data_IF_010995957893
#
_entry.id   IF_010995957893
#
_cell.length_a   1.000
_cell.length_b   1.000
_cell.length_c   1.000
_cell.angle_alpha   90.00
_cell.angle_beta   90.00
_cell.angle_gamma   90.00
#
_symmetry.space_group_name_H-M   'P 1'
#
loop_
_entity.id
_entity.type
_entity.pdbx_description
1 polymer ?
#
# COMPACT_ATOMS: atom_id res chain seq x y z
N UNK A 1 -11.64 -23.09 -9.86
CA UNK A 1 -10.98 -22.80 -11.27
C UNK A 1 -10.93 -21.54 -12.04
N UNK A 2 -12.08 -20.50 -11.73
CA UNK A 2 -12.31 -19.24 -12.41
C UNK A 2 -10.43 -18.07 -11.83
N UNK A 3 -10.26 -18.45 -10.51
CA UNK A 3 -9.54 -17.59 -10.31
C UNK A 3 -8.20 -18.35 -10.46
N UNK A 4 -8.16 -19.20 -10.78
CA UNK A 4 -6.69 -20.38 -10.91
C UNK A 4 -6.35 -20.09 -12.20
N UNK A 5 -7.38 -19.74 -13.26
CA UNK A 5 -7.32 -19.36 -14.48
C UNK A 5 -6.90 -18.29 -14.79
N UNK A 6 -7.61 -16.94 -13.92
CA UNK A 6 -6.65 -15.40 -13.79
C UNK A 6 -5.36 -15.50 -13.67
N UNK A 7 -4.61 -16.34 -12.23
CA UNK A 7 -3.97 -16.68 -12.03
C UNK A 7 -2.91 -17.15 -13.08
N UNK A 8 -2.90 -17.50 -13.61
CA UNK A 8 -2.58 -18.65 -14.94
C UNK A 8 -2.02 -17.42 -15.82
N UNK A 9 -3.56 -16.72 -15.98
CA UNK A 9 -3.10 -15.88 -17.22
C UNK A 9 -2.15 -14.57 -16.69
N UNK A 10 -2.16 -14.25 -15.39
CA UNK A 10 -1.10 -13.30 -14.82
C UNK A 10 0.00 -13.78 -15.14
N UNK A 11 0.62 -14.56 -14.67
CA UNK A 11 1.74 -15.30 -15.17
C UNK A 11 2.28 -16.46 -16.49
N UNK A 12 1.15 -15.94 -17.36
CA UNK A 12 1.21 -16.55 -18.52
C UNK A 12 3.01 -16.28 -19.24
N UNK A 13 3.64 -15.28 -19.17
CA UNK A 13 4.65 -14.98 -19.84
C UNK A 13 6.04 -15.68 -19.01
N UNK A 14 5.83 -15.68 -18.22
CA UNK A 14 6.72 -16.19 -16.70
C UNK A 14 5.99 -17.41 -15.98
N UNK A 15 5.90 -18.40 -16.31
CA UNK A 15 4.88 -19.36 -15.38
C UNK A 15 5.83 -19.53 -14.18
N UNK A 16 5.14 -19.89 -12.98
CA UNK A 16 5.81 -20.63 -11.95
C UNK A 16 6.65 -21.87 -11.95
N UNK A 17 7.99 -22.30 -11.76
CA UNK A 17 8.66 -23.50 -11.96
C UNK A 17 7.97 -24.28 -11.01
N UNK A 18 6.74 -23.77 -10.23
CA UNK A 18 6.20 -25.02 -9.12
C UNK A 18 4.98 -25.75 -9.94
N UNK A 19 4.91 -26.87 -9.88
CA UNK A 19 3.64 -27.32 -10.19
C UNK A 19 2.04 -27.08 -9.25
N UNK A 20 1.57 -26.61 -9.60
CA UNK A 20 -0.05 -25.98 -9.00
C UNK A 20 -0.89 -26.82 -8.22
N UNK A 21 -0.59 -28.36 -8.44
CA UNK A 21 -1.29 -29.27 -8.03
C UNK A 21 -0.56 -29.78 -7.06
N UNK A 22 0.67 -30.59 -7.71
CA UNK A 22 1.45 -31.36 -6.74
C UNK A 22 2.34 -30.58 -5.53
N UNK A 23 2.59 -29.20 -6.03
CA UNK A 23 3.63 -28.21 -5.71
C UNK A 23 5.56 -28.62 -5.95
N UNK A 24 5.31 -29.68 -6.76
CA UNK A 24 6.45 -30.21 -7.68
C UNK A 24 7.44 -29.18 -7.96
N UNK A 25 8.83 -29.04 -8.21
CA UNK A 25 9.76 -28.32 -8.64
C UNK A 25 9.75 -29.12 -9.85
N UNK A 26 9.08 -28.20 -11.40
CA UNK A 26 8.86 -28.50 -12.61
C UNK A 26 9.26 -27.56 -13.60
N UNK A 27 10.54 -26.78 -13.27
CA UNK A 27 10.85 -25.53 -14.64
C UNK A 27 10.39 -25.78 -15.60
N UNK A 28 9.60 -24.71 -16.25
CA UNK A 28 9.16 -24.02 -17.31
C UNK A 28 9.77 -23.48 -18.16
N UNK A 29 10.56 -23.23 -19.08
CA UNK A 29 10.92 -22.07 -19.37
C UNK A 29 10.01 -20.53 -19.67
N UNK A 30 10.48 -19.66 -19.70
CA UNK A 30 10.13 -18.15 -20.17
C UNK A 30 9.33 -18.16 -21.30
N UNK A 31 7.58 -18.37 -21.53
CA UNK A 31 7.09 -17.94 -23.03
C UNK A 31 8.10 -16.99 -23.63
N UNK A 32 7.79 -17.30 -25.12
CA UNK A 32 8.23 -16.20 -25.95
C UNK A 32 6.62 -14.78 -25.51
N UNK A 33 7.22 -13.75 -24.98
CA UNK A 33 6.34 -12.50 -24.97
C UNK A 33 5.24 -12.13 -26.04
N UNK A 34 4.13 -12.33 -25.69
CA UNK A 34 3.13 -11.66 -26.60
C UNK A 34 1.88 -10.72 -25.44
N UNK A 35 1.81 -10.30 -26.65
CA UNK A 35 0.91 -8.99 -26.49
C UNK A 35 -0.74 -9.63 -25.75
N UNK A 36 -0.93 -9.89 -24.28
CA UNK A 36 -2.07 -10.20 -23.97
C UNK A 36 -3.48 -9.04 -23.61
N UNK A 37 -2.86 -7.64 -23.83
CA UNK A 37 -4.13 -6.96 -23.88
C UNK A 37 -5.17 -7.20 -24.54
N UNK A 38 -4.82 -7.24 -26.03
CA UNK A 38 -6.25 -7.87 -26.90
C UNK A 38 -6.80 -8.96 -26.70
N UNK A 39 -6.32 -10.03 -25.86
CA UNK A 39 -7.32 -11.15 -25.10
C UNK A 39 -7.54 -11.21 -23.88
N UNK A 40 -7.15 -10.27 -23.40
CA UNK A 40 -7.59 -10.18 -21.51
C UNK A 40 -8.74 -8.78 -21.47
N UNK A 41 -8.54 -7.97 -22.43
CA UNK A 41 -9.07 -6.79 -22.43
C UNK A 41 -10.94 -7.35 -22.80
N UNK A 42 -11.27 -7.93 -23.64
CA UNK A 42 -12.64 -8.10 -23.50
C UNK A 42 -12.96 -9.05 -22.88
N UNK A 43 -12.67 -9.55 -21.73
CA UNK A 43 -13.28 -10.24 -20.55
C UNK A 43 -13.40 -9.61 -19.25
N UNK A 44 -12.04 -8.75 -18.84
CA UNK A 44 -12.66 -7.06 -18.12
C UNK A 44 -13.94 -7.13 -17.34
N UNK A 45 -14.31 -6.68 -18.70
CA UNK A 45 -15.99 -6.24 -17.62
C UNK A 45 -16.91 -7.47 -17.13
N UNK A 46 -16.35 -8.74 -17.83
CA UNK A 46 -17.26 -9.95 -17.32
C UNK A 46 -16.72 -10.01 -15.55
N UNK A 47 -15.49 -9.95 -15.45
CA UNK A 47 -14.90 -10.28 -14.42
C UNK A 47 -14.81 -9.51 -13.18
N UNK A 48 -15.04 -7.90 -13.35
CA UNK A 48 -15.96 -6.97 -12.89
C UNK A 48 -17.17 -6.99 -11.77
N UNK A 49 -18.25 -7.83 -12.74
CA UNK A 49 -19.30 -7.78 -12.41
C UNK A 49 -20.03 -9.51 -11.76
N UNK A 50 -18.35 -10.16 -11.23
CA UNK A 50 -18.51 -11.18 -10.44
C UNK A 50 -18.62 -11.17 -9.37
N UNK A 51 -18.17 -12.35 -8.46
CA UNK A 51 -17.77 -12.50 -7.25
C UNK A 51 -16.61 -11.68 -6.63
N UNK A 52 -16.72 -10.96 -5.26
CA UNK A 52 -15.58 -10.22 -5.15
C UNK A 52 -14.08 -10.64 -5.40
N UNK A 53 -13.69 -11.64 -5.19
CA UNK A 53 -12.73 -12.63 -4.99
C UNK A 53 -12.10 -12.81 -6.56
N UNK A 54 -13.25 -12.93 -7.61
CA UNK A 54 -12.70 -13.02 -9.12
C UNK A 54 -13.19 -11.69 -9.48
N UNK A 55 -13.53 -10.37 -8.90
CA UNK A 55 -12.99 -9.02 -9.07
C UNK A 55 -12.10 -8.08 -9.05
N UNK A 56 -11.66 -8.91 -7.63
CA UNK A 56 -10.09 -8.63 -7.47
C UNK A 56 -9.11 -8.98 -8.38
N UNK A 57 -9.14 -10.00 -8.46
CA UNK A 57 -8.31 -10.84 -9.40
C UNK A 57 -8.13 -10.15 -10.70
N UNK A 58 -9.47 -9.94 -11.25
CA UNK A 58 -9.62 -9.30 -12.64
C UNK A 58 -8.89 -7.60 -12.54
N UNK A 59 -9.12 -7.07 -11.45
CA UNK A 59 -8.81 -5.99 -10.98
C UNK A 59 -6.84 -6.04 -11.37
N UNK A 60 -6.38 -7.13 -10.51
CA UNK A 60 -5.29 -6.95 -10.46
C UNK A 60 -4.46 -7.27 -11.93
N UNK A 61 -5.29 -8.19 -12.76
CA UNK A 61 -5.38 -8.70 -14.47
C UNK A 61 -5.16 -7.46 -14.98
N UNK A 62 -5.97 -6.72 -15.35
CA UNK A 62 -6.26 -5.13 -16.10
C UNK A 62 -4.66 -4.69 -15.16
N UNK A 63 -4.83 -4.20 -14.47
CA UNK A 63 -3.71 -3.38 -14.07
C UNK A 63 -2.07 -3.91 -14.70
N UNK A 64 -2.05 -5.47 -14.68
CA UNK A 64 -0.99 -5.79 -14.84
C UNK A 64 -0.87 -5.89 -16.61
N UNK A 65 -1.51 -6.10 -16.95
CA UNK A 65 -1.75 -6.11 -18.57
C UNK A 65 -2.10 -4.48 -19.15
N UNK A 66 -2.44 -3.76 -18.32
CA UNK A 66 -2.16 -2.07 -18.95
C UNK A 66 -3.57 -1.79 -19.89
N UNK A 67 -5.02 -2.38 -19.18
CA UNK A 67 -6.37 -2.58 -19.92
C UNK A 67 -6.66 -0.89 -19.63
N UNK A 68 -6.25 -0.02 -20.24
CA UNK A 68 -6.73 1.39 -20.00
C UNK A 68 -8.09 1.78 -20.16
N UNK A 69 -8.93 0.91 -21.18
CA UNK A 69 -10.33 0.85 -21.27
C UNK A 69 -11.18 0.43 -19.94
N UNK A 70 -10.11 -0.46 -18.94
CA UNK A 70 -11.19 -0.61 -17.75
C UNK A 70 -10.85 0.59 -16.87
N UNK A 71 -10.52 1.62 -17.07
CA UNK A 71 -10.11 2.47 -15.83
C UNK A 71 -11.66 3.59 -15.50
N UNK A 72 -12.32 3.84 -16.75
CA UNK A 72 -13.92 4.29 -16.14
C UNK A 72 -14.64 3.20 -14.99
N UNK A 73 -14.72 1.94 -15.47
CA UNK A 73 -15.37 1.08 -14.61
C UNK A 73 -14.80 1.07 -13.45
N UNK A 74 -13.31 0.82 -13.44
CA UNK A 74 -12.51 0.99 -11.98
C UNK A 74 -12.81 1.85 -11.18
N UNK A 75 -12.87 3.54 -11.40
CA UNK A 75 -13.31 4.85 -10.71
C UNK A 75 -14.90 4.71 -10.59
N UNK A 76 -16.03 3.77 -11.30
CA UNK A 76 -17.07 3.54 -10.41
C UNK A 76 -17.23 2.79 -9.69
N UNK A 77 -16.24 1.69 -9.64
CA UNK A 77 -15.50 0.78 -8.45
C UNK A 77 -15.42 1.24 -7.14
N UNK A 78 -14.14 2.22 -7.27
CA UNK A 78 -13.84 2.92 -6.12
C UNK A 78 -14.94 3.77 -5.38
N UNK A 79 -16.03 4.40 -6.37
CA UNK A 79 -17.21 4.96 -5.86
C UNK A 79 -18.34 4.65 -5.12
N UNK A 80 -18.39 3.22 -5.78
CA UNK A 80 -19.37 2.11 -5.13
C UNK A 80 -19.54 1.96 -3.95
N UNK A 81 -20.07 2.59 -2.83
CA UNK A 81 -19.91 2.18 -1.33
C UNK A 81 -20.95 1.01 -1.21
N UNK A 82 -21.34 0.10 -1.73
CA UNK A 82 -21.85 -1.23 -1.83
C UNK A 82 -20.94 -2.11 -1.99
N UNK A 83 -19.73 -1.96 -2.72
CA UNK A 83 -18.77 -2.65 -2.99
C UNK A 83 -17.96 -3.13 -1.84
N UNK A 84 -17.48 -4.23 -1.18
CA UNK A 84 -16.70 -4.53 0.08
C UNK A 84 -15.05 -3.46 -0.32
N UNK A 85 -14.87 -2.74 0.76
CA UNK A 85 -13.35 -2.10 0.98
C UNK A 85 -12.31 -2.62 -0.15
N UNK A 86 -12.15 -3.74 -0.10
CA UNK A 86 -11.07 -4.91 -0.41
C UNK A 86 -11.07 -4.47 -1.88
N UNK A 87 -12.70 -4.71 -2.57
CA UNK A 87 -12.28 -4.36 -3.97
C UNK A 87 -12.14 -3.12 -4.32
N UNK A 88 -13.06 -2.14 -3.70
CA UNK A 88 -12.72 -0.56 -3.78
C UNK A 88 -11.13 -0.44 -3.54
N UNK A 89 -10.55 -0.80 -2.97
CA UNK A 89 -8.80 -0.84 -3.00
C UNK A 89 -8.19 -0.75 -3.58
N UNK A 90 -8.70 -2.32 -4.45
CA UNK A 90 -8.10 -3.05 -5.34
C UNK A 90 -7.71 -2.25 -6.63
N UNK A 91 -9.48 -1.65 -6.94
CA UNK A 91 -9.46 -0.93 -8.05
C UNK A 91 -8.62 1.01 -8.30
N UNK A 92 -8.60 1.32 -7.03
CA UNK A 92 -7.81 2.39 -6.43
C UNK A 92 -6.23 2.53 -7.26
N UNK A 93 -5.61 1.21 -6.53
CA UNK A 93 -4.62 0.99 -6.96
C UNK A 93 -4.23 0.59 -8.89
N UNK A 94 -5.71 -0.32 -8.96
CA UNK A 94 -5.22 -0.64 -10.34
C UNK A 94 -5.35 1.02 -11.38
N UNK A 95 -6.14 1.40 -10.88
CA UNK A 95 -6.30 3.06 -11.53
C UNK A 95 -5.14 3.73 -11.76
N UNK A 96 -4.06 3.76 -10.59
CA UNK A 96 -2.92 4.67 -10.13
C UNK A 96 -1.82 3.89 -11.65
N UNK A 97 -1.75 2.85 -11.55
CA UNK A 97 -0.98 2.12 -12.16
C UNK A 97 -1.21 1.58 -13.41
N UNK A 98 -2.41 2.10 -14.41
CA UNK A 98 -2.93 2.52 -15.37
C UNK A 98 -2.75 3.83 -15.71
N UNK A 99 -2.66 4.57 -14.82
CA UNK A 99 -2.11 6.22 -15.22
C UNK A 99 -3.30 6.76 -15.42
N UNK A 100 -4.25 6.34 -14.50
CA UNK A 100 -5.70 7.29 -14.71
C UNK A 100 -5.93 8.88 -14.89
N UNK A 101 -5.93 9.64 -15.94
CA UNK A 101 -5.72 11.08 -15.69
C UNK A 101 -6.50 11.93 -14.33
N UNK A 102 -7.42 11.33 -13.91
CA UNK A 102 -8.36 11.56 -12.82
C UNK A 102 -7.79 11.00 -11.61
N UNK A 103 -6.90 10.25 -11.57
CA UNK A 103 -6.20 9.80 -10.41
C UNK A 103 -6.34 10.49 -9.08
N UNK A 104 -5.59 11.64 -9.19
CA UNK A 104 -5.77 12.56 -8.08
C UNK A 104 -6.75 13.24 -7.86
N UNK A 105 -7.95 13.20 -8.40
CA UNK A 105 -9.44 13.85 -8.01
C UNK A 105 -10.28 12.65 -7.37
N UNK A 106 -9.91 10.97 -7.80
CA UNK A 106 -10.20 9.90 -7.10
C UNK A 106 -9.82 9.61 -5.62
N UNK A 107 -8.32 10.02 -5.52
CA UNK A 107 -7.64 9.93 -4.61
C UNK A 107 -7.90 10.66 -3.39
N UNK A 108 -8.68 12.29 -3.43
CA UNK A 108 -8.79 13.06 -2.61
C UNK A 108 -10.34 12.74 -2.20
N UNK A 109 -11.17 11.44 -2.69
CA UNK A 109 -12.66 11.66 -2.30
C UNK A 109 -12.13 10.25 -1.46
N UNK A 110 -11.35 9.40 -2.18
CA UNK A 110 -11.19 8.24 -1.36
C UNK A 110 -10.51 8.40 0.27
N UNK A 111 -9.56 9.63 0.43
CA UNK A 111 -9.01 10.26 1.60
C UNK A 111 -10.23 10.29 2.89
N UNK A 112 -11.54 10.60 2.41
CA UNK A 112 -12.91 11.20 2.93
C UNK A 112 -13.51 10.12 3.16
N UNK A 113 -13.43 8.73 2.53
CA UNK A 113 -14.08 7.61 3.28
C UNK A 113 -14.10 7.21 4.08
N UNK A 114 -15.64 6.61 4.45
CA UNK A 114 -15.98 5.87 5.55
C UNK A 114 -14.90 4.77 6.20
N UNK A 115 -14.12 4.06 5.18
CA UNK A 115 -13.42 2.92 5.05
C UNK A 115 -12.01 3.24 5.24
N UNK A 116 -11.28 3.34 6.25
CA UNK A 116 -9.91 3.41 6.83
C UNK A 116 -8.86 2.92 5.65
N UNK A 117 -9.10 1.67 5.09
CA UNK A 117 -8.28 0.99 4.68
C UNK A 117 -8.30 2.24 3.20
N UNK A 118 -9.59 2.26 2.55
CA UNK A 118 -9.49 3.41 1.48
C UNK A 118 -8.64 4.33 1.69
N UNK A 119 -9.15 5.13 2.81
CA UNK A 119 -8.31 6.52 3.09
C UNK A 119 -6.86 6.20 3.16
N UNK A 120 -6.20 5.33 3.65
CA UNK A 120 -4.69 4.95 3.28
C UNK A 120 -4.29 4.89 1.87
N UNK A 121 -5.05 3.65 1.17
CA UNK A 121 -4.80 3.87 -0.37
C UNK A 121 -4.70 4.92 -1.21
N UNK A 122 -6.28 6.08 -0.73
CA UNK A 122 -6.12 7.34 -1.37
C UNK A 122 -4.53 8.46 -0.68
N UNK A 123 -4.63 8.44 0.14
CA UNK A 123 -3.21 9.09 1.00
C UNK A 123 -1.71 8.62 0.21
N UNK A 124 -1.79 7.14 -0.41
CA UNK A 124 -0.56 6.60 -1.16
C UNK A 124 -0.77 7.01 -2.13
N UNK A 125 -1.68 7.14 -2.87
CA UNK A 125 -2.09 7.70 -4.28
C UNK A 125 -1.64 9.08 -4.65
N UNK A 126 -2.65 9.75 -3.24
CA UNK A 126 -1.61 11.38 -3.36
C UNK A 126 -0.30 11.58 -3.31
N UNK A 127 0.50 11.08 -2.06
CA UNK A 127 2.00 10.88 -1.55
C UNK A 127 2.58 11.13 -3.47
N UNK A 128 2.22 9.76 -3.96
CA UNK A 128 3.00 9.34 -5.45
C UNK A 128 2.27 10.62 -6.34
N UNK A 129 1.48 11.04 -6.58
CA UNK A 129 1.45 12.16 -7.77
C UNK A 129 1.32 13.40 -7.18
N UNK A 130 0.89 14.01 -5.59
CA UNK A 130 1.11 15.18 -5.54
C UNK A 130 1.64 15.38 -3.78
N UNK A 131 3.21 14.91 -3.79
CA UNK A 131 3.63 14.89 -2.88
C UNK A 131 3.60 15.92 -1.58
N UNK A 132 3.67 16.74 -2.07
CA UNK A 132 3.82 18.34 -1.00
C UNK A 132 2.28 18.51 -0.56
N UNK A 133 1.72 18.47 -1.68
CA UNK A 133 -0.21 18.24 -1.38
C UNK A 133 -0.48 17.15 -0.10
N UNK A 134 -0.37 16.20 -0.44
CA UNK A 134 -0.37 15.01 0.89
C UNK A 134 0.20 14.98 2.08
N UNK A 135 1.39 15.53 2.28
CA UNK A 135 1.83 16.11 3.63
C UNK A 135 1.06 16.09 4.45
N UNK A 136 -0.04 17.41 4.80
CA UNK A 136 -0.94 17.53 5.77
C UNK A 136 -1.69 16.36 5.72
N UNK A 137 -2.43 15.77 5.14
CA UNK A 137 -3.30 14.75 5.54
C UNK A 137 -2.58 13.57 5.69
N UNK A 138 -1.51 13.56 5.42
CA UNK A 138 -0.30 12.17 6.02
C UNK A 138 -0.34 12.60 7.68
N UNK A 139 0.07 13.29 7.50
CA UNK A 139 0.29 14.63 9.36
C UNK A 139 -0.74 14.44 10.35
N UNK A 140 -1.71 14.76 10.17
CA UNK A 140 -3.20 14.77 10.23
C UNK A 140 -3.54 12.85 10.53
N UNK A 141 -2.96 12.24 9.78
CA UNK A 141 -3.75 10.70 10.08
C UNK A 141 -2.74 10.22 10.89
N UNK A 142 -1.34 10.66 11.04
CA UNK A 142 -0.59 10.13 12.21
C UNK A 142 -1.18 10.60 13.65
N UNK A 143 -1.64 12.21 13.69
CA UNK A 143 -1.98 12.79 14.96
C UNK A 143 -3.86 11.99 15.41
N UNK A 144 -4.02 12.08 14.36
CA UNK A 144 -5.77 11.47 14.90
C UNK A 144 -6.23 10.54 13.91
N UNK A 145 -5.67 9.83 13.32
CA UNK A 145 -5.81 8.68 12.85
C UNK A 145 -6.36 7.51 13.31
N UNK A 146 -7.24 5.99 12.99
CA UNK A 146 -7.22 5.21 13.17
C UNK A 146 -5.75 4.33 13.37
N UNK A 147 -5.03 3.32 14.50
CA UNK A 147 -3.92 2.91 14.49
C UNK A 147 -3.07 2.25 12.68
N UNK A 148 -4.24 1.96 11.93
CA UNK A 148 -3.90 1.40 10.38
C UNK A 148 -3.53 2.41 9.66
N UNK A 149 -4.39 3.70 9.79
CA UNK A 149 -3.79 5.12 9.41
C UNK A 149 -2.81 5.70 10.10
N UNK A 150 -2.52 5.64 11.11
CA UNK A 150 -1.34 6.18 11.75
C UNK A 150 -0.01 5.31 10.83
N UNK A 151 0.16 4.30 11.10
CA UNK A 151 0.68 3.42 10.63
C UNK A 151 1.11 3.54 9.12
N UNK A 152 0.67 3.35 8.09
CA UNK A 152 -0.20 3.48 6.68
C UNK A 152 0.83 4.96 6.59
N UNK A 153 0.85 5.95 7.44
CA UNK A 153 0.65 7.39 6.55
C UNK A 153 2.63 7.10 7.23
N UNK A 154 2.89 7.14 8.36
CA UNK A 154 4.44 6.64 8.67
C UNK A 154 4.95 6.32 7.27
N UNK A 155 4.40 5.09 7.00
CA UNK A 155 5.27 4.05 6.11
C UNK A 155 5.33 5.21 4.60
N UNK A 156 4.13 6.10 4.10
CA UNK A 156 4.11 6.98 3.05
C UNK A 156 5.08 7.35 3.14
N UNK A 157 5.31 8.36 4.45
CA UNK A 157 6.12 9.32 4.67
C UNK A 157 7.75 8.62 4.55
N UNK A 158 7.84 7.39 5.08
CA UNK A 158 9.05 7.04 4.83
C UNK A 158 9.47 6.48 2.98
N UNK A 159 8.40 6.33 2.41
CA UNK A 159 8.83 5.84 1.24
C UNK A 159 9.24 7.64 0.06
N UNK A 160 8.57 8.24 1.01
CA UNK A 160 8.48 10.01 0.07
C UNK A 160 10.29 10.25 0.00
N UNK A 161 10.47 10.88 -1.21
CA UNK A 161 11.95 11.17 -1.56
C UNK A 161 11.87 12.80 -1.06
N UNK A 162 10.70 13.78 -0.65
CA UNK A 162 11.02 15.41 -0.56
C UNK A 162 11.39 15.05 0.87
N UNK A 163 12.36 16.62 0.81
CA UNK A 163 13.04 16.84 2.27
C UNK A 163 11.84 17.15 3.58
N UNK A 164 10.34 17.64 2.96
CA UNK A 164 9.50 18.07 4.03
C UNK A 164 8.90 16.78 5.01
N UNK A 165 8.98 15.38 4.11
CA UNK A 165 8.51 14.29 4.38
C UNK A 165 9.55 13.60 5.92
N UNK A 166 10.65 13.85 5.37
CA UNK A 166 11.77 13.70 6.56
C UNK A 166 11.43 14.76 7.73
N UNK A 167 11.00 15.86 7.30
CA UNK A 167 11.05 16.66 8.78
C UNK A 167 9.98 16.45 9.11
N UNK A 168 8.69 15.73 9.02
CA UNK A 168 7.73 15.41 9.38
C UNK A 168 7.98 14.24 10.54
N UNK A 169 8.91 12.98 9.82
CA UNK A 169 9.51 12.28 10.60
C UNK A 169 10.65 12.34 11.45
N UNK A 170 11.36 13.53 11.39
CA UNK A 170 12.10 14.39 12.76
C UNK A 170 11.03 14.23 13.97
N UNK A 171 10.20 15.16 13.79
CA UNK A 171 9.22 16.06 14.40
C UNK A 171 8.31 14.68 15.18
N UNK A 172 7.64 13.75 14.56
CA UNK A 172 7.42 12.47 15.66
C UNK A 172 8.40 11.91 16.39
N UNK A 173 9.61 11.22 15.90
CA UNK A 173 10.64 10.75 16.59
C UNK A 173 11.21 11.88 17.62
N UNK A 174 10.91 13.13 18.00
CA UNK A 174 11.02 13.94 18.76
C UNK A 174 10.25 13.93 19.62
N UNK A 175 9.02 13.41 19.68
CA UNK A 175 8.10 13.04 20.51
C UNK A 175 8.09 11.88 21.13
N UNK A 176 8.63 11.19 20.16
CA UNK A 176 8.94 9.60 20.39
C UNK A 176 9.79 9.55 21.92
N UNK A 177 11.14 10.52 21.89
CA UNK A 177 11.90 10.52 22.67
C UNK A 177 11.20 11.02 23.92
N UNK A 178 10.15 12.16 23.79
CA UNK A 178 9.43 13.18 24.86
C UNK A 178 8.68 11.56 25.75
N UNK A 179 8.30 10.43 24.92
CA UNK A 179 7.03 9.54 25.35
C UNK A 179 6.12 9.94 25.09
N UNK A 180 5.47 10.81 24.26
CA UNK A 180 4.34 11.87 23.64
C UNK A 180 3.69 10.69 22.94
N UNK A 181 4.14 9.42 22.10
CA UNK A 181 3.79 8.43 21.05
C UNK A 181 3.16 7.66 21.35
N UNK A 182 1.76 7.07 21.12
CA UNK A 182 1.33 6.10 21.50
C UNK A 182 1.85 4.89 20.97
N UNK A 183 1.86 3.45 21.87
CA UNK A 183 3.12 2.32 22.05
C UNK A 183 2.95 2.17 20.34
N UNK A 184 1.41 1.89 19.70
CA UNK A 184 1.16 0.79 18.35
C UNK A 184 2.13 1.41 17.18
N UNK A 185 2.42 2.83 17.45
CA UNK A 185 2.95 3.04 16.12
C UNK A 185 4.58 3.86 16.29
N UNK A 186 5.20 3.19 17.71
CA UNK A 186 6.52 3.88 17.56
C UNK A 186 7.38 2.64 16.90
N UNK A 187 6.97 1.23 16.78
CA UNK A 187 7.75 0.77 15.80
C UNK A 187 7.59 1.16 14.22
N UNK A 188 6.83 1.66 13.61
CA UNK A 188 6.86 2.12 12.71
C UNK A 188 7.71 3.45 12.32
N UNK A 189 7.22 4.15 13.15
CA UNK A 189 8.40 5.32 13.57
C UNK A 189 9.81 4.93 13.27
N UNK A 190 10.53 4.51 14.41
CA UNK A 190 11.59 3.55 14.56
C UNK A 190 12.15 3.20 12.97
N UNK A 191 11.29 2.26 12.29
CA UNK A 191 12.01 1.69 10.83
C UNK A 191 11.64 2.54 9.99
N UNK A 192 10.62 3.80 9.88
CA UNK A 192 10.79 4.68 8.83
C UNK A 192 11.70 5.55 9.38
N UNK A 193 12.50 6.17 10.37
CA UNK A 193 13.80 6.63 10.51
C UNK A 193 15.23 5.81 10.18
N UNK A 194 14.97 4.98 10.76
CA UNK A 194 16.23 3.68 9.67
C UNK A 194 15.52 3.77 8.66
N UNK A 195 14.83 3.53 7.90
CA UNK A 195 15.01 3.77 6.28
C UNK A 195 15.60 5.45 5.65
N UNK A 196 14.99 6.44 6.25
CA UNK A 196 15.60 7.57 6.25
C UNK A 196 17.07 7.77 5.77
N UNK A 197 17.42 7.48 7.52
CA UNK A 197 19.07 7.42 7.49
C UNK A 197 19.57 8.99 7.51
N UNK A 198 18.73 9.67 8.15
CA UNK A 198 19.45 11.25 8.31
C UNK A 198 20.21 11.23 9.70
N UNK A 199 21.40 12.13 9.49
CA UNK A 199 21.85 12.81 10.80
C UNK A 199 21.14 13.31 12.36
N UNK A 200 19.70 13.53 11.77
CA UNK A 200 18.71 14.20 13.05
C UNK A 200 18.25 12.99 12.98
N UNK A 201 17.89 11.84 12.40
CA UNK A 201 17.40 10.77 12.56
C UNK A 201 17.99 9.68 13.76
N UNK A 202 19.22 9.70 13.46
CA UNK A 202 19.95 8.21 13.70
C UNK A 202 20.59 8.84 15.17
N UNK A 203 20.47 10.79 15.39
CA UNK A 203 20.42 11.22 16.61
C UNK A 203 19.42 10.56 17.60
N UNK A 204 18.09 11.24 17.12
CA UNK A 204 16.54 10.16 17.68
C UNK A 204 16.43 9.33 17.99
N UNK A 205 17.26 8.24 17.12
CA UNK A 205 16.78 6.75 17.34
C UNK A 205 17.91 6.59 18.43
N UNK A 206 19.34 7.06 18.53
CA UNK A 206 20.17 6.89 19.74
C UNK A 206 19.71 7.25 20.89
N UNK A 207 19.11 8.61 20.70
CA UNK A 207 18.86 9.36 22.07
C UNK A 207 17.02 8.25 22.85
N UNK A 208 16.40 7.41 21.68
CA UNK A 208 15.67 7.13 22.96
C UNK A 208 16.10 5.70 22.74
N UNK A 209 17.43 5.19 21.66
CA UNK A 209 17.78 3.58 22.39
C UNK A 209 18.20 3.80 24.23
N UNK A 210 18.85 4.71 24.57
CA UNK A 210 19.19 5.00 25.70
C UNK A 210 18.22 5.23 26.78
N UNK A 211 17.17 5.98 26.19
CA UNK A 211 16.13 5.97 27.34
C UNK A 211 15.43 4.72 27.18
N UNK A 212 15.51 3.70 26.87
CA UNK A 212 15.34 2.14 27.44
C UNK A 212 15.47 1.57 28.39
N UNK A 213 14.75 0.84 29.44
CA UNK A 213 15.51 -0.15 30.31
C UNK A 213 16.40 -0.85 30.12
N UNK A 214 17.55 -0.47 31.20
CA UNK A 214 18.91 -1.30 31.01
C UNK A 214 18.44 -2.06 31.96
N UNK A 215 19.49 -3.52 31.51
CA UNK A 215 18.98 -5.06 32.33
C UNK A 215 18.29 -5.65 31.70
N UNK A 216 17.41 -5.79 30.59
CA UNK A 216 16.10 -6.50 30.15
C UNK A 216 16.42 -7.20 29.11
N UNK A 217 16.41 -7.98 29.09
CA UNK A 217 16.77 -8.77 27.62
C UNK A 217 15.65 -8.43 26.51
N UNK A 218 14.80 -8.17 27.31
CA UNK A 218 13.69 -7.69 26.18
C UNK A 218 13.53 -6.21 25.42
N UNK A 219 14.05 -5.47 26.14
CA UNK A 219 13.74 -3.75 26.13
C UNK A 219 14.17 -3.54 24.95
N UNK A 220 15.17 -3.76 24.02
CA UNK A 220 14.89 -3.88 21.91
C UNK A 220 14.02 -4.10 21.46
N UNK A 221 12.68 -5.09 21.91
CA UNK A 221 11.92 -5.48 21.26
C UNK A 221 10.64 -5.07 22.01
N UNK A 222 10.93 -4.28 22.70
CA UNK A 222 9.32 -3.95 23.20
C UNK A 222 7.93 -3.56 22.20
N UNK A 223 8.67 -2.72 21.98
CA UNK A 223 7.60 -2.01 20.43
C UNK A 223 7.03 -2.81 19.41
N UNK A 224 7.88 -4.25 19.77
CA UNK A 224 7.02 -5.64 19.20
C UNK A 224 6.10 -5.96 19.78
N UNK A 225 5.79 -5.32 20.52
CA UNK A 225 4.50 -6.07 21.79
C UNK A 225 3.26 -5.17 21.12
N UNK A 226 3.14 -4.05 20.74
CA UNK A 226 1.72 -3.16 20.52
C UNK A 226 2.01 -2.62 19.02
N UNK A 227 3.05 -3.11 17.96
CA UNK A 227 3.17 -2.58 16.51
C UNK A 227 3.57 -3.73 15.95
N UNK A 228 3.77 -3.83 14.45
CA UNK A 228 3.53 -4.75 13.60
C UNK A 228 2.70 -5.46 12.91
N UNK A 229 1.69 -5.21 12.74
CA UNK A 229 0.06 -5.90 12.55
C UNK A 229 0.16 -5.72 10.49
#
# INVERSE_FOLDING_TARGET
MRLEAIEELSQWNEPSPLDRVLGRWQPIQNRKTIELTGIVGPIVPDLFQSSEQITTAGTGLAAKYGIKEAAPMLAEMVADTRRPVEVRVASLNALDKLGYPKITEVAKTAITDKQAALRVTGRNVLARHQPEAALKDLEQAIASGKTVEQQGAIQTLAEMKIPEATKVLEHWMQRLVKHEVPAEIQLDLLKAAKQKQTPELDQLLVAFDQSRPQGDAIAGYIETLAGGN
#
